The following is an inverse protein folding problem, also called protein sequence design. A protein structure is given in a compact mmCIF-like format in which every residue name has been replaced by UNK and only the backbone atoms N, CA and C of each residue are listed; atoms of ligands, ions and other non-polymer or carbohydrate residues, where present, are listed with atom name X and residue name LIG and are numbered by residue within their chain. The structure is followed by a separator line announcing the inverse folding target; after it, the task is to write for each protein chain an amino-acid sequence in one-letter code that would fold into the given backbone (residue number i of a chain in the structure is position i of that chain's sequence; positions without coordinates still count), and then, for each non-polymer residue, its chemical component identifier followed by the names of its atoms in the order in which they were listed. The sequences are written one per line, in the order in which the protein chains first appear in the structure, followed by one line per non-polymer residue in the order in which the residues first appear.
data_IF_209563643676
#
_entry.id   IF_209563643676
#
_cell.length_a   1.000
_cell.length_b   1.000
_cell.length_c   1.000
_cell.angle_alpha   90.00
_cell.angle_beta   90.00
_cell.angle_gamma   90.00
#
_symmetry.space_group_name_H-M   'P 1'
#
loop_
_entity.id
_entity.type
_entity.pdbx_description
1 polymer ?
#
# COMPACT_ATOMS: atom_id res chain seq x y z
N UNK A 1 -3.97 26.21 -30.75
CA UNK A 1 -3.95 24.69 -31.03
C UNK A 1 -2.83 24.25 -30.68
N UNK A 2 -2.30 23.72 -28.94
CA UNK A 2 -1.44 23.52 -28.92
C UNK A 2 -0.98 22.13 -29.58
N UNK A 3 0.21 21.32 -29.43
CA UNK A 3 0.87 20.11 -30.00
C UNK A 3 0.43 19.53 -29.34
N UNK A 4 -0.42 18.38 -29.90
CA UNK A 4 -0.96 17.49 -29.92
C UNK A 4 0.68 16.19 -29.05
N UNK A 5 1.28 16.08 -28.49
CA UNK A 5 2.49 15.00 -27.78
C UNK A 5 1.51 13.87 -27.96
N UNK A 6 1.80 13.06 -28.79
CA UNK A 6 1.92 11.62 -29.10
C UNK A 6 2.82 11.09 -28.22
N UNK A 7 2.12 10.70 -27.32
CA UNK A 7 2.92 9.95 -26.10
C UNK A 7 3.08 8.46 -27.00
N UNK A 8 4.05 8.47 -27.66
CA UNK A 8 4.45 6.53 -27.72
C UNK A 8 4.04 6.21 -26.19
N UNK A 9 3.59 5.22 -26.65
CA UNK A 9 3.32 3.86 -25.57
C UNK A 9 4.53 3.31 -25.52
N UNK A 10 5.75 3.55 -24.52
CA UNK A 10 6.67 2.93 -24.22
C UNK A 10 6.34 1.56 -23.68
N UNK A 11 6.32 0.43 -24.58
CA UNK A 11 5.70 -0.94 -23.23
C UNK A 11 6.93 -1.68 -22.74
N UNK A 12 6.50 -1.59 -21.84
CA UNK A 12 8.06 -2.43 -20.79
C UNK A 12 7.86 -4.06 -21.27
N UNK A 13 9.46 -4.47 -21.65
CA UNK A 13 9.31 -5.44 -22.22
C UNK A 13 8.84 -6.48 -20.72
N UNK A 14 7.99 -7.36 -21.80
CA UNK A 14 7.46 -8.88 -21.16
C UNK A 14 7.98 -9.60 -20.32
N UNK A 15 7.63 -10.25 -19.59
CA UNK A 15 8.40 -11.64 -19.00
C UNK A 15 7.72 -12.99 -18.98
N UNK A 16 8.44 -13.79 -18.59
CA UNK A 16 7.59 -14.96 -18.92
C UNK A 16 6.36 -16.10 -17.51
N UNK A 17 7.14 -15.44 -16.48
CA UNK A 17 6.93 -15.35 -15.37
C UNK A 17 6.41 -13.87 -14.58
N UNK A 18 6.89 -12.93 -14.47
CA UNK A 18 6.22 -11.82 -14.24
C UNK A 18 5.86 -11.65 -15.73
N UNK A 19 4.88 -10.05 -15.48
CA UNK A 19 4.06 -9.57 -16.49
C UNK A 19 4.48 -8.91 -17.53
N UNK A 20 5.82 -7.77 -16.36
CA UNK A 20 7.01 -6.91 -17.09
C UNK A 20 8.18 -7.08 -15.99
N UNK A 21 9.37 -7.66 -17.17
CA UNK A 21 10.68 -7.79 -16.37
C UNK A 21 11.15 -6.68 -15.65
N UNK A 22 10.43 -5.10 -15.29
CA UNK A 22 11.08 -4.56 -14.35
C UNK A 22 10.23 -4.76 -13.07
N UNK A 23 9.59 -5.58 -13.10
CA UNK A 23 8.96 -5.99 -11.30
C UNK A 23 10.12 -6.76 -11.06
N UNK A 24 11.24 -7.64 -11.51
CA UNK A 24 12.62 -8.61 -10.69
C UNK A 24 13.06 -7.49 -9.76
N UNK A 25 13.18 -6.80 -9.77
CA UNK A 25 13.84 -5.60 -8.56
C UNK A 25 12.87 -5.79 -7.19
N UNK A 26 11.69 -5.13 -7.45
CA UNK A 26 10.80 -5.00 -6.46
C UNK A 26 10.23 -6.51 -6.16
N UNK A 27 10.15 -7.44 -6.48
CA UNK A 27 9.99 -8.96 -6.22
C UNK A 27 11.15 -9.52 -5.31
N UNK A 28 12.27 -9.30 -5.86
CA UNK A 28 13.60 -9.81 -4.95
C UNK A 28 14.04 -8.91 -4.10
N UNK A 29 13.57 -7.74 -3.84
CA UNK A 29 13.52 -6.71 -2.40
C UNK A 29 12.66 -7.61 -1.48
N UNK A 30 11.29 -7.16 -1.79
CA UNK A 30 10.04 -8.34 -1.29
C UNK A 30 10.83 -9.25 -0.91
N UNK A 31 10.86 -10.24 -1.78
CA UNK A 31 11.04 -11.36 -1.11
C UNK A 31 12.40 -11.49 0.08
N UNK A 32 13.15 -11.13 -0.40
CA UNK A 32 14.66 -10.75 0.95
C UNK A 32 14.20 -9.91 2.08
N UNK A 33 13.95 -9.39 1.86
CA UNK A 33 12.87 -8.30 3.11
C UNK A 33 12.36 -9.67 3.98
N UNK A 34 11.20 -10.19 3.41
CA UNK A 34 10.36 -11.56 3.41
C UNK A 34 11.52 -12.45 4.43
N UNK A 35 12.14 -12.80 4.12
CA UNK A 35 13.35 -14.02 4.11
C UNK A 35 14.38 -13.27 5.32
N UNK A 36 14.67 -12.25 5.65
CA UNK A 36 15.11 -11.52 6.54
C UNK A 36 14.41 -11.29 7.71
N UNK A 37 12.95 -11.16 7.77
CA UNK A 37 11.98 -11.02 8.55
C UNK A 37 11.74 -12.48 9.01
N UNK A 38 11.45 -13.71 8.12
CA UNK A 38 11.89 -14.87 8.73
C UNK A 38 12.89 -15.54 9.88
N UNK A 39 13.86 -15.39 8.83
CA UNK A 39 15.24 -15.59 9.66
C UNK A 39 15.05 -14.89 11.44
N UNK A 40 14.55 -13.60 11.11
CA UNK A 40 14.29 -12.78 12.46
C UNK A 40 13.32 -13.88 13.62
N UNK A 41 12.20 -14.23 13.01
CA UNK A 41 11.74 -15.18 13.62
C UNK A 41 12.19 -16.67 14.04
N UNK A 42 12.71 -17.46 12.99
CA UNK A 42 13.04 -18.50 13.27
C UNK A 42 14.54 -18.65 14.12
N UNK A 43 15.29 -17.80 14.24
CA UNK A 43 16.38 -17.90 14.93
C UNK A 43 17.10 -16.87 15.74
N UNK A 44 16.47 -15.93 15.75
CA UNK A 44 16.94 -14.36 16.80
C UNK A 44 16.14 -14.66 17.94
N UNK A 45 16.40 -14.15 18.60
CA UNK A 45 16.07 -13.94 20.24
C UNK A 45 14.74 -12.96 20.15
N UNK A 46 13.74 -13.15 20.64
CA UNK A 46 12.74 -11.63 20.42
C UNK A 46 13.32 -10.47 20.84
N UNK A 47 14.13 -10.20 22.25
CA UNK A 47 14.66 -9.49 22.81
C UNK A 47 15.82 -8.49 21.53
N UNK A 48 16.66 -9.60 20.90
CA UNK A 48 17.28 -8.83 19.88
C UNK A 48 17.02 -8.45 18.49
N UNK A 49 15.54 -9.79 18.31
CA UNK A 49 14.77 -8.94 17.20
C UNK A 49 13.93 -7.55 18.22
N UNK A 50 13.78 -7.49 18.78
CA UNK A 50 13.42 -5.45 19.13
C UNK A 50 14.47 -4.66 18.72
N UNK A 51 15.64 -5.36 19.24
CA UNK A 51 16.97 -4.22 18.35
C UNK A 51 16.82 -3.90 17.11
N UNK A 52 16.76 -5.22 16.46
CA UNK A 52 16.65 -5.62 14.80
C UNK A 52 15.71 -4.66 13.92
N UNK A 53 14.77 -3.71 14.80
CA UNK A 53 12.99 -3.12 14.21
C UNK A 53 13.88 -2.14 13.29
N UNK A 54 14.52 -1.40 13.80
CA UNK A 54 15.18 -0.43 12.77
C UNK A 54 15.19 -0.32 11.34
N UNK A 55 16.36 -1.88 11.50
CA UNK A 55 16.93 -2.87 10.27
C UNK A 55 15.56 -3.01 9.16
N UNK A 56 14.73 -3.63 10.20
CA UNK A 56 13.15 -4.78 9.46
C UNK A 56 12.75 -2.72 8.92
N UNK A 57 12.56 -2.17 9.61
CA UNK A 57 12.37 -0.86 8.80
C UNK A 57 12.84 -0.03 7.82
N UNK A 58 13.83 -0.58 7.18
CA UNK A 58 14.44 0.00 5.93
C UNK A 58 14.18 -0.25 4.79
N UNK A 59 13.73 -1.82 4.87
CA UNK A 59 13.26 -2.19 3.40
C UNK A 59 11.73 -2.36 3.69
N UNK A 60 11.26 -1.83 4.59
CA UNK A 60 9.50 -2.03 4.64
C UNK A 60 8.92 -0.72 3.77
N UNK A 61 9.76 0.58 3.74
CA UNK A 61 8.91 1.32 3.36
C UNK A 61 8.73 1.50 1.79
N UNK A 62 9.68 0.88 1.14
CA UNK A 62 10.11 0.11 -0.50
C UNK A 62 8.68 -0.98 -0.18
N UNK A 63 8.97 -2.04 0.41
CA UNK A 63 8.11 -2.90 0.49
C UNK A 63 6.16 -2.13 0.88
N UNK A 64 5.88 -1.06 0.96
CA UNK A 64 4.32 -0.76 1.14
C UNK A 64 4.52 -0.37 -0.37
N UNK A 65 4.92 0.64 -1.11
CA UNK A 65 4.72 1.26 -2.84
C UNK A 65 5.05 -0.02 -3.49
N UNK A 66 6.02 -0.98 -3.21
CA UNK A 66 5.45 -2.42 -4.28
C UNK A 66 4.58 -3.15 -3.81
N UNK A 67 3.61 -3.35 -2.71
CA UNK A 67 2.56 -3.81 -2.24
C UNK A 67 1.31 -2.53 -2.95
N UNK A 68 1.68 -1.61 -3.00
CA UNK A 68 0.07 -0.62 -3.58
C UNK A 68 0.54 -0.60 -5.34
N UNK A 69 1.59 -0.48 -6.20
CA UNK A 69 1.67 -0.88 -6.75
C UNK A 69 1.37 -2.68 -7.64
N UNK A 70 1.86 -3.30 -6.45
CA UNK A 70 0.96 -5.01 -6.86
C UNK A 70 -0.42 -5.25 -7.30
N UNK A 71 -0.90 -3.65 -6.62
CA UNK A 71 -2.71 -4.17 -6.03
C UNK A 71 -3.28 -3.19 -7.29
N UNK A 72 -2.57 -1.87 -7.65
CA UNK A 72 -2.54 -1.53 -9.24
C UNK A 72 -2.39 -2.63 -10.45
N UNK A 73 -1.74 -3.31 -10.82
CA UNK A 73 -1.23 -4.54 -11.60
C UNK A 73 -0.69 -5.66 -11.01
N UNK A 74 -0.91 -6.80 -10.86
CA UNK A 74 -0.74 -7.90 -10.24
C UNK A 74 0.39 -8.09 -11.23
N UNK A 75 1.41 -8.44 -10.27
CA UNK A 75 2.85 -8.35 -10.97
C UNK A 75 3.47 -9.59 -11.77
N UNK A 76 2.38 -11.12 -11.29
CA UNK A 76 3.06 -12.19 -12.19
C UNK A 76 1.92 -12.89 -13.15
N UNK A 77 2.35 -13.51 -13.87
CA UNK A 77 1.10 -13.83 -15.11
C UNK A 77 0.46 -14.79 -14.60
N UNK A 78 0.94 -16.04 -13.58
CA UNK A 78 -0.15 -16.97 -12.46
C UNK A 78 -0.65 -16.57 -11.39
N UNK A 79 -2.20 -16.03 -11.91
CA UNK A 79 -2.98 -15.69 -10.69
C UNK A 79 -2.61 -16.24 -9.39
N UNK A 80 -2.00 -17.70 -9.14
CA UNK A 80 -2.03 -18.35 -8.39
C UNK A 80 -0.74 -17.52 -7.36
N UNK A 81 0.30 -17.47 -7.90
CA UNK A 81 1.52 -16.73 -7.66
C UNK A 81 1.14 -15.39 -7.42
N UNK A 82 0.07 -14.48 -7.75
CA UNK A 82 -0.49 -13.31 -7.01
C UNK A 82 -1.19 -13.30 -5.95
N UNK A 83 -1.63 -14.28 -5.62
CA UNK A 83 -2.48 -14.72 -3.99
C UNK A 83 -1.23 -15.08 -3.46
N UNK A 84 -0.51 -15.62 -4.11
CA UNK A 84 0.90 -15.94 -2.54
C UNK A 84 1.48 -15.00 -2.27
N UNK A 85 1.71 -14.01 -3.08
CA UNK A 85 2.54 -12.94 -2.86
C UNK A 85 1.85 -11.99 -2.19
N UNK A 86 0.29 -11.42 -2.20
CA UNK A 86 -0.63 -10.71 -1.81
C UNK A 86 0.20 -10.76 -0.09
N UNK A 87 -0.10 -12.62 0.34
CA UNK A 87 0.30 -12.33 1.79
C UNK A 87 1.43 -12.10 2.22
N UNK A 88 2.74 -12.64 1.23
CA UNK A 88 3.60 -12.11 2.16
C UNK A 88 3.17 -10.80 2.01
N UNK A 89 3.08 -9.80 0.80
CA UNK A 89 2.77 -8.52 1.21
C UNK A 89 2.30 -8.04 2.26
N UNK A 90 1.04 -9.01 2.63
CA UNK A 90 -0.10 -8.20 3.76
C UNK A 90 1.29 -8.42 5.35
N UNK A 91 1.34 -9.82 5.34
CA UNK A 91 2.53 -10.24 6.59
C UNK A 91 3.68 -8.56 6.64
N UNK A 92 3.85 -8.29 5.33
CA UNK A 92 4.82 -7.03 5.35
C UNK A 92 4.91 -5.67 5.76
N UNK A 93 3.39 -5.37 4.99
CA UNK A 93 2.73 -3.78 5.56
C UNK A 93 1.71 -3.86 5.93
N UNK A 94 1.21 -5.08 6.85
CA UNK A 94 0.07 -4.81 7.73
C UNK A 94 -1.58 -4.27 6.97
N UNK A 95 -1.55 -4.46 5.82
CA UNK A 95 -2.57 -4.38 4.76
C UNK A 95 -2.79 -5.38 4.55
N UNK A 96 -4.18 -6.50 4.56
CA UNK A 96 -4.58 -7.34 4.17
C UNK A 96 -4.74 -7.62 2.33
N UNK A 97 -4.66 -8.78 1.88
CA UNK A 97 -4.60 -8.94 0.45
C UNK A 97 -6.24 -7.90 -0.40
N UNK A 98 -6.37 -7.38 -1.42
CA UNK A 98 -7.14 -6.51 -2.05
C UNK A 98 -7.88 -5.22 -1.24
N UNK A 99 -6.54 -4.88 0.03
CA UNK A 99 -7.00 -3.58 0.89
C UNK A 99 -6.92 -2.52 -0.36
N UNK A 100 -5.76 -2.30 -0.50
CA UNK A 100 -5.31 -1.06 -1.50
C UNK A 100 -6.22 -0.88 -2.60
N UNK A 101 -6.84 -2.68 -3.14
CA UNK A 101 -8.37 -2.29 -4.02
C UNK A 101 -9.01 -1.53 -3.98
N UNK A 102 -9.59 -2.33 -2.50
CA UNK A 102 -10.63 -1.74 -2.18
C UNK A 102 -10.75 0.09 -1.75
N UNK A 103 -9.90 0.19 -1.41
CA UNK A 103 -9.65 1.12 -0.32
C UNK A 103 -8.91 2.30 -1.46
N UNK A 104 -8.03 1.91 -2.31
CA UNK A 104 -7.40 2.82 -2.93
C UNK A 104 -7.76 2.79 -4.48
N UNK A 105 -7.85 1.92 -4.76
CA UNK A 105 -8.22 1.65 -6.60
C UNK A 105 -9.73 1.83 -6.49
N UNK A 106 -10.52 1.39 -6.03
CA UNK A 106 -11.86 1.58 -6.30
C UNK A 106 -12.71 3.02 -5.17
N UNK A 107 -11.86 3.49 -4.18
CA UNK A 107 -12.14 4.43 -3.61
C UNK A 107 -11.55 5.76 -4.00
N UNK A 108 -10.28 5.50 -3.01
CA UNK A 108 -9.22 7.25 -3.24
C UNK A 108 -8.90 7.33 -4.77
N UNK A 109 -8.45 6.56 -5.24
CA UNK A 109 -8.51 7.39 -6.83
C UNK A 109 -9.80 7.63 -7.74
N UNK A 110 -10.51 7.03 -7.44
CA UNK A 110 -12.34 7.63 -7.89
C UNK A 110 -12.67 9.19 -6.87
N UNK A 111 -12.19 9.22 -5.88
CA UNK A 111 -13.03 10.03 -4.66
C UNK A 111 -12.03 11.20 -4.49
N UNK A 112 -10.66 11.27 -5.03
CA UNK A 112 -9.61 11.94 -4.34
C UNK A 112 -10.12 13.68 -4.18
N UNK A 113 -10.06 14.09 -5.34
CA UNK A 113 -10.90 15.01 -5.42
C UNK A 113 -12.08 16.21 -4.71
N UNK A 114 -12.95 14.68 -4.00
CA UNK A 114 -13.82 15.23 -2.76
C UNK A 114 -13.33 14.89 -1.58
N UNK A 115 -13.50 16.05 -0.79
CA UNK A 115 -13.17 16.22 0.24
C UNK A 115 -14.10 16.55 1.71
N UNK A 116 -14.66 16.36 2.75
CA UNK A 116 -15.46 16.56 3.25
C UNK A 116 -15.83 18.14 3.49
N UNK A 117 -16.58 18.72 3.59
CA UNK A 117 -17.80 18.39 4.20
C UNK A 117 -18.74 18.40 3.02
N UNK A 118 -18.43 18.37 1.30
CA UNK A 118 -19.26 18.46 0.36
C UNK A 118 -19.05 17.09 -0.33
N UNK A 119 -20.01 16.25 -0.49
CA UNK A 119 -20.03 15.53 -1.50
C UNK A 119 -19.90 14.06 -1.27
N UNK A 120 -19.55 12.76 -1.78
CA UNK A 120 -19.26 12.04 -1.25
C UNK A 120 -17.29 11.70 -1.18
N UNK A 121 -16.79 11.98 0.13
CA UNK A 121 -15.81 12.19 0.65
C UNK A 121 -14.95 11.14 0.04
N UNK A 122 -13.84 11.07 -0.10
CA UNK A 122 -12.27 10.87 -0.59
C UNK A 122 -12.14 9.59 0.28
N UNK A 123 -12.19 8.44 0.08
CA UNK A 123 -11.91 6.83 1.36
C UNK A 123 -10.58 7.09 2.38
N UNK A 124 -9.40 8.48 1.74
CA UNK A 124 -8.25 8.51 2.60
C UNK A 124 -7.93 10.56 2.48
N UNK A 125 -9.67 10.84 2.61
CA UNK A 125 -10.23 12.50 3.11
C UNK A 125 -8.98 12.92 4.50
N UNK A 126 -8.37 13.87 4.01
CA UNK A 126 -7.71 14.98 4.66
C UNK A 126 -7.97 16.34 4.99
N UNK A 127 -9.48 16.32 4.89
CA UNK A 127 -10.44 17.30 5.65
C UNK A 127 -11.54 16.91 6.40
N UNK A 128 -11.93 17.64 7.37
CA UNK A 128 -13.19 17.22 8.37
C UNK A 128 -14.10 17.07 8.14
N UNK A 129 -14.77 16.24 8.23
CA UNK A 129 -16.51 16.22 8.46
C UNK A 129 -17.44 17.15 8.38
N UNK A 130 -16.70 17.51 10.18
CA UNK A 130 -17.78 19.06 10.78
C UNK A 130 -17.93 20.11 9.82
N UNK A 131 -16.41 20.67 9.64
CA UNK A 131 -15.98 22.03 9.34
C UNK A 131 -15.54 22.14 7.67
N UNK A 132 -14.71 21.00 7.47
CA UNK A 132 -14.10 21.12 6.13
C UNK A 132 -12.60 21.17 6.42
N UNK A 133 -12.19 21.60 7.82
CA UNK A 133 -11.05 22.00 7.81
C UNK A 133 -9.91 20.94 7.94
N UNK A 134 -8.73 20.97 7.73
CA UNK A 134 -8.00 20.37 7.21
C UNK A 134 -7.42 19.83 8.59
N UNK A 135 -7.05 18.39 8.42
CA UNK A 135 -5.91 17.84 9.39
C UNK A 135 -5.08 17.65 9.48
N UNK A 136 -4.97 17.66 10.84
CA UNK A 136 -3.28 17.99 11.15
C UNK A 136 -2.57 16.40 10.80
N UNK A 137 -0.95 16.61 10.59
CA UNK A 137 -0.30 14.91 10.04
C UNK A 137 -0.93 13.88 10.86
N UNK A 138 -0.60 13.82 12.28
CA UNK A 138 -0.69 12.95 12.88
C UNK A 138 -2.30 12.42 13.41
N UNK A 139 -3.30 13.92 13.25
CA UNK A 139 -4.73 13.08 13.42
C UNK A 139 -4.88 12.08 11.90
N UNK A 140 -4.73 12.98 10.62
CA UNK A 140 -4.78 12.01 9.47
C UNK A 140 -4.35 11.03 9.79
N UNK A 141 -3.18 10.61 10.20
CA UNK A 141 -2.65 9.12 10.18
C UNK A 141 -2.98 8.26 11.06
N UNK A 142 -3.63 8.59 12.31
CA UNK A 142 -4.25 8.04 13.14
C UNK A 142 -5.95 7.80 12.92
N UNK A 143 -6.03 8.74 12.10
CA UNK A 143 -7.40 8.30 11.50
C UNK A 143 -7.64 7.16 10.24
N UNK A 144 -6.84 8.19 9.39
CA UNK A 144 -6.49 6.64 8.43
C UNK A 144 -6.05 5.18 8.88
N UNK A 145 -5.46 5.18 10.24
CA UNK A 145 -4.77 3.98 10.48
C UNK A 145 -6.38 3.17 10.72
N UNK A 146 -7.01 4.00 11.92
CA UNK A 146 -7.90 3.19 12.67
C UNK A 146 -9.36 3.22 12.07
N UNK A 147 -9.47 3.65 10.51
CA UNK A 147 -10.86 3.61 9.69
C UNK A 147 -10.43 2.76 8.27
N UNK A 148 -9.41 2.79 8.09
CA UNK A 148 -9.26 2.57 6.82
C UNK A 148 -9.66 1.09 6.71
N UNK A 149 -10.01 0.10 7.69
CA UNK A 149 -10.71 -1.18 7.19
C UNK A 149 -12.00 -1.12 7.18
N UNK A 150 -12.91 0.15 7.97
CA UNK A 150 -14.37 0.54 7.77
C UNK A 150 -14.71 0.80 6.44
N UNK A 151 -13.48 1.95 5.65
CA UNK A 151 -14.01 2.31 4.65
C UNK A 151 -13.89 1.39 3.51
N UNK A 152 -12.84 0.44 3.38
CA UNK A 152 -12.58 -0.91 2.92
C UNK A 152 -13.92 -1.74 2.60
N UNK A 153 -14.64 -1.84 3.97
CA UNK A 153 -16.12 -2.50 3.92
C UNK A 153 -16.90 -1.63 3.54
N UNK A 154 -16.95 -0.29 3.48
CA UNK A 154 -18.01 0.34 2.64
C UNK A 154 -17.88 0.43 1.36
N UNK A 155 -16.93 1.26 0.55
CA UNK A 155 -16.47 0.53 -0.60
C UNK A 155 -16.96 -0.73 -1.01
N UNK A 156 -16.25 -2.09 -0.02
CA UNK A 156 -16.36 -3.30 -1.07
C UNK A 156 -17.99 -3.48 -1.10
N UNK A 157 -18.92 -3.03 -0.26
CA UNK A 157 -20.59 -3.40 -0.25
C UNK A 157 -20.93 -2.70 -1.41
N UNK A 158 -20.01 -1.56 -2.10
CA UNK A 158 -20.24 -1.34 -3.53
C UNK A 158 -20.07 -2.47 -4.72
N UNK A 159 -18.88 -3.26 -4.38
CA UNK A 159 -18.59 -3.70 -4.97
C UNK A 159 -18.04 -5.52 -4.44
N UNK A 160 -19.32 -6.15 -4.69
CA UNK A 160 -19.28 -7.38 -3.50
C UNK A 160 -18.45 -8.34 -4.41
N UNK A 161 -17.91 -8.44 -5.59
CA UNK A 161 -17.39 -9.53 -6.32
C UNK A 161 -15.75 -9.21 -5.94
N UNK A 162 -15.50 -7.91 -5.41
CA UNK A 162 -14.19 -7.52 -5.24
C UNK A 162 -13.85 -7.97 -3.67
N UNK A 163 -15.00 -7.61 -2.52
CA UNK A 163 -15.31 -8.21 -1.14
C UNK A 163 -15.32 -9.68 -0.78
N UNK A 164 -15.72 -9.97 -1.92
CA UNK A 164 -15.41 -11.66 -1.88
C UNK A 164 -14.27 -11.94 -1.84
N UNK A 165 -13.63 -11.58 -2.92
CA UNK A 165 -12.45 -11.98 -2.72
C UNK A 165 -11.21 -11.10 -1.41
N UNK A 166 -11.41 -9.81 -1.04
CA UNK A 166 -11.19 -9.75 0.36
C UNK A 166 -11.51 -10.77 1.44
N UNK A 167 -12.42 -10.62 1.35
CA UNK A 167 -12.67 -11.78 3.09
C UNK A 167 -12.28 -13.22 2.29
N UNK A 168 -12.19 -13.57 1.38
CA UNK A 168 -11.82 -15.32 1.05
C UNK A 168 -10.29 -14.90 1.64
N UNK A 169 -9.30 -14.06 0.99
CA UNK A 169 -7.82 -13.96 1.32
C UNK A 169 -7.67 -13.71 2.92
N UNK A 170 -8.75 -13.04 3.48
CA UNK A 170 -8.55 -13.16 5.00
C UNK A 170 -8.21 -14.95 5.39
N UNK A 171 -8.65 -15.53 4.88
CA UNK A 171 -8.46 -16.54 5.54
C UNK A 171 -7.24 -17.27 5.61
N UNK A 172 -6.33 -17.63 4.61
CA UNK A 172 -5.17 -18.22 4.37
C UNK A 172 -4.38 -16.66 4.79
N UNK A 173 -4.41 -15.71 5.08
CA UNK A 173 -3.87 -14.83 5.30
C UNK A 173 -3.67 -14.82 6.80
N UNK A 174 -4.79 -14.68 7.93
CA UNK A 174 -4.88 -15.03 9.61
C UNK A 174 -4.17 -16.66 9.78
N UNK A 175 -4.74 -17.29 8.67
CA UNK A 175 -4.35 -18.72 8.75
C UNK A 175 -3.04 -18.71 9.40
N UNK A 176 -1.95 -17.87 8.29
CA UNK A 176 -0.35 -17.68 8.61
C UNK A 176 -0.12 -17.01 9.61
N UNK A 177 -0.76 -15.88 9.98
CA UNK A 177 -0.43 -15.18 11.04
C UNK A 177 -1.05 -15.87 12.76
N UNK A 178 -1.69 -17.23 12.68
CA UNK A 178 -2.15 -18.24 13.57
C UNK A 178 -1.10 -19.02 13.96
N UNK A 179 -1.02 -19.56 12.80
CA UNK A 179 0.10 -20.42 13.02
C UNK A 179 1.81 -19.81 13.38
N UNK A 180 1.47 -18.71 13.40
CA UNK A 180 3.07 -18.35 13.81
C UNK A 180 3.11 -17.78 14.90
N UNK A 181 1.86 -17.25 15.89
CA UNK A 181 1.46 -17.33 16.68
C UNK A 181 1.39 -17.94 17.85
N UNK A 182 0.89 -19.20 17.06
CA UNK A 182 0.43 -20.66 17.90
C UNK A 182 2.60 -21.14 18.20
N UNK A 183 3.08 -21.02 17.06
CA UNK A 183 4.76 -21.45 17.22
C UNK A 183 5.48 -20.85 18.00
N UNK A 184 5.45 -19.47 18.04
CA UNK A 184 6.13 -18.57 18.81
C UNK A 184 5.68 -17.43 18.53
N UNK A 185 4.38 -16.99 19.78
CA UNK A 185 4.17 -15.55 19.84
C UNK A 185 5.03 -14.45 19.84
N UNK A 186 5.93 -14.30 20.38
CA UNK A 186 6.87 -13.25 20.96
C UNK A 186 7.37 -13.34 19.57
N UNK A 187 8.11 -13.85 19.45
CA UNK A 187 9.29 -13.67 17.75
C UNK A 187 8.08 -13.65 16.85
N UNK A 188 7.09 -14.03 16.69
CA UNK A 188 6.08 -13.76 15.34
C UNK A 188 5.63 -12.10 15.34
N UNK A 189 5.87 -11.59 16.42
CA UNK A 189 5.06 -9.94 16.91
C UNK A 189 5.89 -9.42 16.69
N UNK A 190 7.46 -9.83 17.25
CA UNK A 190 7.93 -8.80 16.65
C UNK A 190 9.14 -8.73 15.51
N UNK A 191 8.54 -9.86 14.63
CA UNK A 191 9.81 -10.17 12.93
C UNK A 191 8.25 -9.57 12.10
N UNK A 192 6.90 -9.91 12.32
CA UNK A 192 6.16 -9.30 11.43
C UNK A 192 5.22 -8.76 12.07
N UNK A 193 4.21 -8.75 13.03
CA UNK A 193 3.38 -7.75 13.52
C UNK A 193 3.58 -6.30 13.52
N UNK A 194 4.48 -5.97 14.99
CA UNK A 194 5.35 -4.79 15.21
C UNK A 194 5.66 -3.63 13.20
N UNK A 195 6.35 -4.79 12.85
CA UNK A 195 6.95 -4.38 11.33
C UNK A 195 5.68 -3.71 10.42
N UNK A 196 4.97 -5.02 10.13
CA UNK A 196 4.00 -4.65 9.62
C UNK A 196 2.77 -3.27 9.68
N UNK A 197 2.89 -3.25 11.16
CA UNK A 197 1.85 -2.11 12.03
C UNK A 197 2.42 -0.71 11.41
N UNK A 198 4.00 -0.72 12.07
CA UNK A 198 4.98 0.24 11.53
C UNK A 198 4.75 1.12 10.08
N UNK A 199 4.85 0.13 9.15
CA UNK A 199 5.07 0.00 8.28
C UNK A 199 3.26 0.88 6.71
N UNK A 200 2.28 0.37 7.79
CA UNK A 200 0.50 0.77 7.79
C UNK A 200 1.10 2.08 8.08
N UNK A 201 1.44 2.27 9.35
CA UNK A 201 1.16 3.87 9.94
C UNK A 201 1.92 4.51 8.82
N UNK A 202 3.54 3.76 8.86
CA UNK A 202 4.02 4.84 7.87
C UNK A 202 3.48 5.21 6.63
N UNK A 203 2.83 4.64 5.93
CA UNK A 203 1.95 4.44 4.89
C UNK A 203 1.03 5.46 4.82
N UNK A 204 0.04 5.73 5.73
CA UNK A 204 -0.99 6.82 5.97
C UNK A 204 -0.35 7.91 6.55
N UNK A 205 1.34 7.91 6.72
CA UNK A 205 1.80 9.45 6.90
C UNK A 205 2.60 9.74 5.95
N UNK A 206 2.47 9.24 4.83
CA UNK A 206 3.33 9.62 3.63
C UNK A 206 2.13 9.89 2.73
N UNK A 207 0.74 9.59 2.75
CA UNK A 207 -0.25 9.53 1.86
C UNK A 207 -0.98 10.99 2.36
N UNK A 208 -0.78 11.80 3.81
CA UNK A 208 -1.13 13.06 3.72
C UNK A 208 -0.11 13.99 2.86
N UNK A 209 1.34 13.97 2.54
CA UNK A 209 2.21 14.68 2.22
C UNK A 209 1.19 14.98 0.51
N UNK A 210 1.13 13.42 0.45
CA UNK A 210 0.58 13.43 -1.04
C UNK A 210 -0.50 14.31 -1.87
N UNK A 211 -1.58 14.59 -0.66
CA UNK A 211 -2.81 14.80 -1.06
C UNK A 211 -3.27 15.79 0.05
N UNK A 212 -2.71 16.01 1.30
CA UNK A 212 -3.48 16.79 2.04
C UNK A 212 -3.47 19.35 2.02
N UNK A 213 -4.73 19.81 1.64
CA UNK A 213 -4.19 20.94 1.58
C UNK A 213 -5.06 21.27 0.27
N UNK A 214 -5.21 20.49 -0.67
CA UNK A 214 -5.34 20.36 -1.89
C UNK A 214 -7.07 20.88 -2.31
N UNK A 215 -7.67 21.71 -1.92
CA UNK A 215 -9.14 21.94 -2.62
C UNK A 215 -9.06 22.33 -3.90
N UNK A 216 -9.10 21.56 -5.00
CA UNK A 216 -9.12 21.98 -6.38
C UNK A 216 -10.07 20.64 -6.58
N UNK A 217 -10.62 20.60 -8.35
CA UNK A 217 -11.34 19.46 -8.99
C UNK A 217 -10.31 19.56 -9.93
N UNK A 218 -8.92 20.11 -10.25
CA UNK A 218 -8.07 19.70 -10.94
C UNK A 218 -7.52 18.53 -10.80
N UNK A 219 -6.92 17.36 -11.77
CA UNK A 219 -6.31 16.64 -11.64
C UNK A 219 -4.98 16.53 -10.96
N UNK A 220 -4.34 18.20 -11.86
CA UNK A 220 -2.69 18.27 -12.06
C UNK A 220 -2.38 18.90 -10.74
N UNK A 221 -3.50 19.62 -10.07
CA UNK A 221 -3.02 20.17 -8.76
C UNK A 221 -3.80 19.21 -7.18
N UNK A 222 -4.34 18.50 -7.67
CA UNK A 222 -5.05 17.79 -6.85
C UNK A 222 -4.12 16.36 -5.43
N UNK A 223 -2.61 16.63 -6.21
CA UNK A 223 -1.83 15.95 -5.97
C UNK A 223 -0.21 16.28 -6.26
N UNK A 224 0.34 16.27 -4.75
CA UNK A 224 2.03 17.33 -5.08
C UNK A 224 2.81 15.46 -5.17
N UNK A 225 3.96 16.11 -6.53
CA UNK A 225 4.75 14.86 -6.58
C UNK A 225 6.34 15.20 -5.75
N UNK A 226 7.42 14.05 -5.35
CA UNK A 226 8.20 13.89 -5.28
C UNK A 226 9.68 13.18 -5.84
N UNK A 227 9.69 14.23 -6.83
CA UNK A 227 10.82 13.92 -7.95
C UNK A 227 11.97 13.51 -8.06
N UNK A 228 12.73 13.64 -6.35
CA UNK A 228 14.12 13.18 -5.86
C UNK A 228 13.99 11.75 -6.71
N UNK A 229 15.79 11.55 -7.22
CA UNK A 229 15.81 9.96 -8.02
C UNK A 229 15.74 9.28 -6.84
N UNK A 230 16.54 9.38 -6.54
CA UNK A 230 16.39 8.59 -5.11
C UNK A 230 15.08 7.45 -4.62
N UNK A 231 14.27 8.43 -4.68
CA UNK A 231 12.66 8.09 -4.16
C UNK A 231 12.47 7.01 -5.32
N UNK A 232 11.90 7.89 -6.23
CA UNK A 232 11.23 7.08 -7.98
C UNK A 232 11.73 5.65 -8.09
N UNK A 233 13.72 5.78 -7.58
CA UNK A 233 14.12 4.48 -7.98
C UNK A 233 13.91 3.43 -6.96
N UNK A 234 14.04 3.85 -5.58
CA UNK A 234 13.41 2.87 -4.12
C UNK A 234 12.02 2.94 -4.58
N UNK A 235 11.15 3.69 -5.10
CA UNK A 235 9.49 3.31 -5.16
C UNK A 235 9.18 3.12 -6.43
N UNK A 236 9.81 2.65 -6.94
CA UNK A 236 9.31 2.52 -8.98
C UNK A 236 8.40 3.69 -9.25
N UNK A 237 8.82 4.79 -9.05
CA UNK A 237 8.37 5.83 -9.67
C UNK A 237 6.96 6.59 -8.61
N UNK A 238 6.63 5.70 -8.17
CA UNK A 238 5.48 6.42 -6.72
C UNK A 238 5.45 7.91 -6.81
N UNK A 239 6.93 8.58 -6.83
CA UNK A 239 6.65 10.20 -6.47
C UNK A 239 6.23 10.91 -7.28
N UNK A 240 6.13 10.20 -8.92
CA UNK A 240 5.25 11.02 -9.66
C UNK A 240 3.94 10.66 -9.89
N UNK A 241 3.28 11.09 -8.31
CA UNK A 241 2.24 11.06 -8.31
C UNK A 241 0.37 11.83 -9.04
N UNK A 242 0.89 12.31 -9.47
CA UNK A 242 0.11 13.42 -10.12
C UNK A 242 -0.04 12.06 -11.22
N UNK A 243 0.73 11.48 -11.93
CA UNK A 243 0.63 10.80 -13.23
C UNK A 243 0.29 9.58 -12.51
N UNK A 244 0.67 8.93 -11.75
CA UNK A 244 0.02 7.77 -10.97
C UNK A 244 -1.68 7.97 -10.91
N UNK A 245 -1.94 9.20 -10.52
CA UNK A 245 -3.36 8.88 -10.07
C UNK A 245 -4.06 9.37 -11.35
N UNK A 246 -3.13 10.32 -12.66
CA UNK A 246 -4.57 10.22 -13.96
C UNK A 246 -4.15 8.77 -14.34
N UNK A 247 -3.48 7.74 -14.29
CA UNK A 247 -3.03 6.62 -14.95
C UNK A 247 -2.82 5.69 -14.25
N UNK A 248 -3.63 5.05 -13.03
CA UNK A 248 -3.73 4.01 -11.98
C UNK A 248 -3.48 2.73 -12.47
#
# INVERSE_FOLDING_TARGET
MGPSLSMETVTAPEGWLLKYRADRRSVALVMASFAMRLGVFLFVTPWVGLLLLPVLMVPSVMVAAYNHHHQHVNTFRSPVLNRLYDIVLALQTGIGPYGWVLHHNLGHHKNYLNQPPEGDADESHWARHGDGSTMGRIEYTLHTFLYHQVEIFKVGRKHPEVLRWYLGMKVPHYAVVALGLWWNPLAFVVAFMIPGAITLLHTCWATYEHHSGQYTKDHYEASTNREHPLFNVLTCNLGLHTAHHMNP
#
